data_IF_702028694908
#
_entry.id   IF_702028694908
#
_cell.length_a   1.000
_cell.length_b   1.000
_cell.length_c   1.000
_cell.angle_alpha   90.00
_cell.angle_beta   90.00
_cell.angle_gamma   90.00
#
_symmetry.space_group_name_H-M   'P 1'
#
loop_
_entity.id
_entity.type
_entity.pdbx_description
1 polymer ?
#
# COMPACT_ATOMS: atom_id res chain seq x y z
N UNK A 1 7.21 21.59 1.19
CA UNK A 1 7.07 19.93 1.46
C UNK A 1 7.47 18.62 0.50
N UNK A 2 8.45 18.03 -0.21
CA UNK A 2 8.01 17.09 -0.88
C UNK A 2 8.28 16.05 -0.55
N UNK A 3 7.21 14.67 -1.21
CA UNK A 3 6.82 13.61 -0.78
C UNK A 3 7.13 12.67 -2.22
N UNK A 4 7.33 11.77 -2.44
CA UNK A 4 7.21 10.39 -3.41
C UNK A 4 6.04 9.83 -2.80
N UNK A 5 4.96 9.84 -3.79
CA UNK A 5 3.78 8.95 -3.63
C UNK A 5 4.73 7.34 -3.54
N UNK A 6 4.30 6.81 -2.69
CA UNK A 6 4.32 5.38 -2.54
C UNK A 6 2.59 4.63 -2.16
N UNK A 7 2.13 5.21 -2.48
CA UNK A 7 0.80 4.36 -1.82
C UNK A 7 -0.80 5.36 -2.94
N UNK A 8 -1.45 4.34 -3.25
CA UNK A 8 -2.77 4.48 -4.00
C UNK A 8 -3.78 3.53 -3.87
N UNK A 9 -4.14 3.89 -2.84
CA UNK A 9 -5.15 2.96 -1.84
C UNK A 9 -6.70 3.25 -2.23
N UNK A 10 -7.77 2.42 -3.22
CA UNK A 10 -9.17 2.41 -3.59
C UNK A 10 -9.65 2.43 -1.83
N UNK A 11 -11.22 3.38 -2.04
CA UNK A 11 -11.92 2.80 -1.75
C UNK A 11 -13.24 2.55 -1.89
N UNK A 12 -14.28 1.77 -1.31
CA UNK A 12 -15.38 1.40 -1.84
C UNK A 12 -16.05 2.77 -2.17
N UNK A 13 -16.07 3.71 -1.58
CA UNK A 13 -16.51 5.33 -2.60
C UNK A 13 -15.36 5.46 -3.40
N UNK A 14 -15.77 5.01 -5.01
CA UNK A 14 -14.90 5.20 -5.96
C UNK A 14 -14.64 6.76 -6.34
N UNK A 15 -15.08 7.64 -5.97
CA UNK A 15 -15.03 9.23 -6.54
C UNK A 15 -13.83 9.48 -5.37
N UNK A 16 -13.15 9.12 -4.67
CA UNK A 16 -11.86 9.47 -3.79
C UNK A 16 -10.81 8.35 -3.66
N UNK A 17 -9.71 8.67 -3.40
CA UNK A 17 -8.30 8.11 -3.49
C UNK A 17 -7.74 8.75 -2.07
N UNK A 18 -6.89 7.37 -1.55
CA UNK A 18 -5.92 7.82 -0.85
C UNK A 18 -4.39 7.39 -1.52
N UNK A 19 -4.12 8.98 -1.13
CA UNK A 19 -2.59 8.65 -1.47
C UNK A 19 -1.67 8.84 -0.48
N UNK A 20 -0.57 8.07 -0.45
CA UNK A 20 0.51 8.37 1.08
C UNK A 20 1.43 8.11 0.26
N UNK A 21 2.84 9.26 0.47
CA UNK A 21 3.64 9.30 -0.04
C UNK A 21 5.06 9.63 1.56
N UNK A 22 5.96 9.00 1.10
CA UNK A 22 7.30 9.10 1.84
C UNK A 22 8.02 10.89 1.54
N UNK A 23 8.40 11.55 2.59
CA UNK A 23 9.33 12.96 2.61
C UNK A 23 10.78 12.35 2.16
N UNK A 24 10.85 12.88 1.61
CA UNK A 24 12.72 12.45 0.80
C UNK A 24 13.62 12.90 2.00
N UNK A 25 13.03 14.00 2.45
CA UNK A 25 14.04 14.32 3.45
C UNK A 25 14.60 14.04 4.77
N UNK A 26 13.24 13.62 5.52
CA UNK A 26 12.83 13.09 6.92
C UNK A 26 12.21 11.53 6.94
N UNK A 27 12.19 11.17 5.58
CA UNK A 27 11.94 9.77 5.47
C UNK A 27 10.31 9.30 6.16
N UNK A 28 9.83 10.30 6.79
CA UNK A 28 8.23 10.07 7.43
C UNK A 28 7.31 9.97 6.34
N UNK A 29 6.48 9.29 6.49
CA UNK A 29 4.88 8.67 5.82
C UNK A 29 4.14 9.88 6.10
N UNK A 30 3.54 10.16 4.89
CA UNK A 30 3.08 11.64 5.04
C UNK A 30 1.62 10.78 4.01
N UNK A 31 0.39 11.14 4.75
CA UNK A 31 -1.14 10.99 3.72
C UNK A 31 -1.96 12.06 4.10
N UNK A 32 -1.57 13.03 2.81
CA UNK A 32 -2.62 13.93 2.56
C UNK A 32 -4.01 13.69 3.03
N UNK A 33 -4.67 14.46 3.65
CA UNK A 33 -6.11 15.40 3.53
C UNK A 33 -6.58 16.12 3.11
N UNK A 34 -7.98 16.19 2.70
CA UNK A 34 -8.85 15.90 2.04
C UNK A 34 -8.32 14.69 1.26
N UNK A 35 -8.87 13.77 1.31
CA UNK A 35 -8.42 12.56 0.47
C UNK A 35 -9.08 12.94 -1.24
N UNK A 36 -7.70 12.98 -2.08
CA UNK A 36 -7.97 13.15 -3.60
C UNK A 36 -9.14 12.99 -4.07
N UNK A 37 -9.57 13.32 -4.61
CA UNK A 37 -10.73 13.16 -5.95
C UNK A 37 -10.21 12.49 -6.97
N UNK A 38 -10.69 11.13 -7.56
CA UNK A 38 -10.25 10.29 -8.21
C UNK A 38 -9.73 10.89 -9.87
N UNK A 39 -10.89 11.89 -10.10
CA UNK A 39 -10.70 12.74 -11.40
C UNK A 39 -9.30 13.47 -11.33
N UNK A 40 -8.83 13.98 -10.71
CA UNK A 40 -8.10 14.90 -10.09
C UNK A 40 -7.00 14.19 -10.08
N UNK A 41 -6.82 13.18 -10.00
CA UNK A 41 -5.56 11.85 -9.52
C UNK A 41 -5.46 11.45 -11.05
N UNK A 42 -6.40 11.21 -11.85
CA UNK A 42 -6.18 10.97 -13.08
C UNK A 42 -5.71 12.30 -13.91
N UNK A 43 -6.31 13.46 -13.78
CA UNK A 43 -5.74 14.82 -14.27
C UNK A 43 -4.60 15.01 -14.35
N UNK A 44 -4.08 14.82 -13.08
CA UNK A 44 -2.67 15.01 -12.68
C UNK A 44 -1.61 13.96 -12.95
N UNK A 45 -2.49 12.59 -13.76
CA UNK A 45 -1.80 11.47 -13.55
C UNK A 45 -0.64 11.01 -12.44
N UNK A 46 -1.69 10.89 -10.92
CA UNK A 46 -0.96 10.76 -9.85
C UNK A 46 -0.27 9.31 -9.79
N UNK A 47 0.31 8.61 -9.92
CA UNK A 47 0.70 7.24 -9.71
C UNK A 47 1.74 6.77 -8.42
N UNK A 48 2.47 5.80 -8.36
CA UNK A 48 3.10 5.24 -7.51
C UNK A 48 4.19 6.02 -7.94
N UNK A 49 5.45 6.81 -7.21
CA UNK A 49 6.73 7.12 -7.88
C UNK A 49 6.31 8.93 -8.33
N UNK A 50 5.08 9.48 -8.51
CA UNK A 50 4.70 10.94 -8.42
C UNK A 50 5.57 11.66 -7.14
N UNK A 51 6.34 12.72 -7.84
CA UNK A 51 6.55 13.97 -6.77
C UNK A 51 5.39 14.85 -6.54
N UNK A 52 5.48 15.25 -4.90
CA UNK A 52 3.99 16.02 -4.71
C UNK A 52 5.04 16.97 -3.72
N UNK A 53 4.76 19.02 -4.38
CA UNK A 53 4.93 19.51 -3.12
C UNK A 53 3.91 19.81 -2.76
N UNK A 54 3.98 19.89 -1.43
CA UNK A 54 2.73 20.82 -0.57
C UNK A 54 2.95 21.42 0.91
N UNK A 55 2.28 22.10 1.14
CA UNK A 55 2.39 22.50 2.80
C UNK A 55 1.70 21.21 3.74
N UNK A 56 2.27 20.52 4.08
CA UNK A 56 1.83 19.38 4.81
C UNK A 56 2.12 19.81 6.73
N UNK A 57 0.51 20.16 7.21
CA UNK A 57 0.56 19.83 8.76
C UNK A 57 -0.08 18.91 9.39
N UNK A 58 0.49 18.35 10.38
CA UNK A 58 0.22 17.06 11.28
C UNK A 58 -1.67 17.53 11.82
N UNK A 59 -2.04 16.60 11.23
CA UNK A 59 -4.45 16.36 11.93
C UNK A 59 -3.86 16.10 13.11
N UNK A 60 -4.07 16.70 14.28
CA UNK A 60 -4.00 15.83 15.54
C UNK A 60 -4.92 15.47 16.09
N UNK A 61 -6.00 15.57 15.19
CA UNK A 61 -7.54 15.11 15.81
C UNK A 61 -7.78 13.54 15.57
N UNK A 62 -6.89 13.04 14.50
CA UNK A 62 -7.12 11.73 13.53
C UNK A 62 -6.43 10.67 15.10
N UNK A 63 -5.47 11.09 15.55
CA UNK A 63 -4.80 10.01 16.31
C UNK A 63 -4.21 9.05 15.81
N UNK A 64 -4.09 7.84 16.83
CA UNK A 64 -2.95 6.76 16.42
C UNK A 64 -3.89 5.54 16.02
N UNK A 65 -3.50 5.12 14.81
CA UNK A 65 -2.50 4.40 14.63
C UNK A 65 -1.98 5.70 13.28
N UNK A 66 -3.00 6.63 12.78
CA UNK A 66 -3.17 7.23 11.69
C UNK A 66 -2.62 8.93 12.11
N UNK A 67 -1.23 8.63 12.39
CA UNK A 67 -0.69 10.01 12.72
C UNK A 67 0.36 10.61 11.53
N UNK A 68 -0.28 9.78 10.54
CA UNK A 68 0.41 10.39 9.10
C UNK A 68 -0.20 11.17 8.40
N UNK A 69 -1.57 11.50 9.01
CA UNK A 69 -2.70 11.81 8.13
C UNK A 69 -1.86 13.52 8.49
N UNK A 70 -2.58 14.25 7.44
CA UNK A 70 -1.97 16.05 7.09
C UNK A 70 -2.83 16.10 6.60
N UNK A 71 -3.34 17.62 6.90
CA UNK A 71 -3.72 18.34 6.11
C UNK A 71 -3.01 19.19 5.02
N UNK A 72 -3.67 19.64 3.71
CA UNK A 72 -3.09 20.45 2.77
C UNK A 72 -4.04 21.57 2.08
N UNK A 73 -2.94 22.76 1.84
CA UNK A 73 -3.72 23.80 1.24
C UNK A 73 -3.88 23.61 0.02
N UNK A 74 -2.77 22.82 -1.27
CA UNK A 74 -2.72 22.19 -2.37
C UNK A 74 -1.58 21.58 -2.50
N UNK A 75 -1.84 20.56 -3.52
CA UNK A 75 -1.06 20.17 -4.36
C UNK A 75 -0.40 20.40 -5.17
N UNK A 76 0.95 20.30 -5.66
CA UNK A 76 1.89 20.61 -6.96
C UNK A 76 2.51 19.43 -7.22
N UNK A 77 1.99 19.12 -8.44
CA UNK A 77 2.68 17.90 -9.27
C UNK A 77 3.86 18.59 -9.63
N UNK A 78 5.03 17.62 -9.41
CA UNK A 78 6.88 18.00 -9.95
C UNK A 78 7.31 16.93 -10.64
N UNK A 79 6.29 16.19 -11.57
CA UNK A 79 6.82 15.16 -11.95
C UNK A 79 7.08 14.19 -11.57
N UNK A 80 7.66 12.97 -12.09
CA UNK A 80 7.95 11.49 -11.40
C UNK A 80 9.65 11.53 -10.99
N UNK A 81 9.02 10.66 -9.69
CA UNK A 81 10.89 10.16 -9.16
C UNK A 81 11.45 9.06 -10.58
N UNK A 82 13.28 9.06 -10.79
CA UNK A 82 13.72 7.58 -11.02
C UNK A 82 13.73 6.85 -10.39
N UNK A 83 13.98 5.69 -10.75
CA UNK A 83 13.36 4.26 -10.72
C UNK A 83 14.39 4.21 -8.81
N UNK A 84 15.44 4.54 -9.24
CA UNK A 84 16.49 5.00 -8.02
C UNK A 84 16.26 5.53 -6.48
N UNK A 85 15.72 6.58 -6.60
CA UNK A 85 14.87 7.53 -5.77
C UNK A 85 13.68 7.06 -5.64
N UNK A 86 13.07 5.74 -6.15
CA UNK A 86 11.95 5.18 -5.55
C UNK A 86 12.10 3.92 -4.71
N UNK A 87 13.04 3.46 -5.23
CA UNK A 87 13.65 2.37 -4.61
C UNK A 87 14.55 2.65 -2.90
N UNK A 88 15.05 4.21 -3.30
CA UNK A 88 16.00 4.32 -1.98
C UNK A 88 15.11 4.74 -0.80
N UNK A 89 13.95 5.89 -1.37
CA UNK A 89 12.66 5.73 -0.83
C UNK A 89 11.67 4.53 -0.10
N UNK A 90 11.86 3.38 -0.95
CA UNK A 90 11.24 1.89 -0.03
C UNK A 90 12.36 1.51 0.89
N UNK A 91 13.55 1.13 0.47
CA UNK A 91 14.54 0.59 1.15
C UNK A 91 14.77 1.86 2.75
N UNK A 92 14.77 2.87 2.69
CA UNK A 92 14.76 3.79 3.77
C UNK A 92 13.92 3.75 4.69
N UNK A 93 12.53 3.33 4.28
CA UNK A 93 11.73 2.94 4.94
C UNK A 93 11.43 1.58 5.43
N UNK A 94 11.73 0.76 5.62
CA UNK A 94 11.93 -1.01 5.56
C UNK A 94 12.37 -0.76 6.83
N UNK A 95 10.98 -1.83 7.43
CA UNK A 95 11.28 -2.74 8.87
C UNK A 95 11.31 -3.99 8.16
N UNK A 96 11.53 -4.78 9.35
CA UNK A 96 11.84 -6.36 9.47
C UNK A 96 10.44 -7.07 9.39
N UNK A 97 9.73 -7.11 9.47
CA UNK A 97 8.69 -7.77 9.50
C UNK A 97 7.65 -6.69 9.89
N UNK A 98 6.38 -7.35 9.62
CA UNK A 98 4.99 -6.90 10.34
C UNK A 98 4.87 -6.75 11.37
N UNK A 99 5.10 -7.94 12.10
CA UNK A 99 5.26 -7.46 13.50
C UNK A 99 5.77 -6.73 14.48
N UNK A 100 7.17 -6.46 13.87
CA UNK A 100 8.10 -5.33 13.69
C UNK A 100 7.50 -4.12 13.63
N UNK A 101 7.43 -3.62 12.48
CA UNK A 101 7.15 -2.76 12.34
C UNK A 101 5.77 -1.77 12.56
N UNK A 102 4.70 -2.91 13.50
CA UNK A 102 3.36 -2.52 14.13
C UNK A 102 3.72 -2.39 15.86
N UNK A 103 4.68 -2.86 16.03
CA UNK A 103 5.27 -3.29 17.68
C UNK A 103 3.82 -4.57 18.08
N UNK A 104 3.43 -5.09 17.22
CA UNK A 104 2.24 -6.41 17.52
C UNK A 104 2.39 -7.99 17.29
N UNK A 105 2.89 -8.58 17.89
CA UNK A 105 2.80 -10.09 17.51
C UNK A 105 1.15 -10.93 17.69
N UNK A 106 1.32 -10.52 16.10
CA UNK A 106 0.13 -11.30 15.61
C UNK A 106 -0.05 -12.71 15.72
N UNK A 107 -1.96 -13.30 16.27
CA UNK A 107 -1.83 -14.73 16.44
C UNK A 107 -1.94 -15.57 15.18
N UNK A 108 -1.54 -16.91 15.02
CA UNK A 108 -1.31 -17.51 13.63
C UNK A 108 -3.10 -17.37 13.09
N UNK A 109 -2.30 -16.90 11.68
CA UNK A 109 -3.34 -17.05 10.73
C UNK A 109 -4.27 -15.36 10.80
N UNK A 110 -3.58 -14.42 12.46
CA UNK A 110 -4.15 -13.74 12.63
C UNK A 110 -4.21 -12.23 11.67
N UNK A 111 -4.68 -10.78 11.11
CA UNK A 111 -4.90 -10.04 10.78
C UNK A 111 -5.21 -8.44 11.08
N UNK A 112 -5.22 -8.67 12.68
CA UNK A 112 -6.41 -7.42 13.38
C UNK A 112 -5.49 -7.19 14.38
N UNK A 113 -5.03 -5.89 14.65
CA UNK A 113 -4.61 -5.16 15.78
C UNK A 113 -5.59 -4.77 16.46
N UNK A 114 -5.91 -5.82 18.02
CA UNK A 114 -6.95 -4.96 18.92
C UNK A 114 -7.03 -3.42 18.88
N UNK A 115 -8.18 -2.89 18.77
CA UNK A 115 -8.26 -1.16 19.15
C UNK A 115 -7.71 -1.09 20.62
N UNK A 116 -7.58 -1.86 21.46
CA UNK A 116 -6.65 -1.62 22.91
C UNK A 116 -5.17 -1.61 22.78
N UNK A 117 -4.73 -1.72 21.33
CA UNK A 117 -3.33 -2.26 21.31
C UNK A 117 -2.93 -1.23 19.56
N UNK A 118 -3.43 -0.07 20.21
CA UNK A 118 -3.12 1.02 18.85
C UNK A 118 -2.08 0.91 18.36
N UNK A 119 -1.08 0.97 17.43
CA UNK A 119 0.27 1.19 16.82
C UNK A 119 0.39 2.55 16.82
N UNK A 120 1.60 2.24 16.82
CA UNK A 120 2.31 3.93 16.42
C UNK A 120 2.03 4.66 15.02
N UNK A 121 1.73 3.55 14.20
CA UNK A 121 1.42 3.97 12.69
C UNK A 121 0.58 3.11 11.97
N UNK A 122 0.08 3.55 11.10
CA UNK A 122 -0.68 2.67 9.95
C UNK A 122 -0.35 1.84 8.77
N UNK A 123 1.17 2.40 8.25
CA UNK A 123 1.93 2.21 7.25
C UNK A 123 3.27 1.67 6.99
N UNK A 124 3.85 0.29 7.08
CA UNK A 124 5.37 0.03 6.86
C UNK A 124 5.62 -0.48 5.20
N UNK A 125 6.95 0.13 5.39
CA UNK A 125 7.40 -0.70 4.10
C UNK A 125 7.84 -2.11 4.54
N UNK A 126 7.74 -3.13 3.83
CA UNK A 126 8.61 -4.92 3.84
C UNK A 126 9.42 -4.87 2.96
N UNK A 127 10.80 -5.04 2.81
CA UNK A 127 10.96 -6.11 1.51
C UNK A 127 11.18 -7.54 1.74
N UNK A 128 10.77 -8.21 0.85
CA UNK A 128 10.43 -9.63 0.65
C UNK A 128 10.76 -10.14 -0.70
N UNK A 129 11.24 -11.79 -0.56
CA UNK A 129 11.35 -12.24 -1.61
C UNK A 129 10.15 -12.74 -2.15
N UNK A 130 10.43 -12.45 -3.65
CA UNK A 130 9.42 -12.90 -4.43
C UNK A 130 8.64 -14.57 -4.01
N UNK A 131 9.24 -15.61 -3.55
CA UNK A 131 9.06 -16.48 -3.28
C UNK A 131 8.24 -16.82 -1.66
N UNK A 132 7.93 -15.79 -1.52
CA UNK A 132 7.52 -15.28 0.00
C UNK A 132 5.82 -14.76 0.05
N UNK A 133 5.57 -14.48 -1.39
CA UNK A 133 4.08 -14.35 -1.75
C UNK A 133 3.58 -14.69 -2.93
N UNK A 134 2.40 -14.59 -2.76
CA UNK A 134 1.38 -15.19 -3.68
C UNK A 134 0.48 -14.44 -3.78
N UNK A 135 0.11 -14.24 -5.48
CA UNK A 135 -1.00 -13.41 -5.79
C UNK A 135 -1.87 -14.61 -6.06
N UNK A 136 -3.54 -14.18 -5.71
CA UNK A 136 -4.52 -15.29 -5.89
C UNK A 136 -5.59 -14.58 -6.16
N UNK A 137 -6.55 -15.39 -6.76
CA UNK A 137 -7.75 -14.99 -7.18
C UNK A 137 -8.61 -14.78 -5.85
N UNK A 138 -9.66 -13.84 -4.96
CA UNK A 138 -11.03 -14.17 -4.06
C UNK A 138 -11.48 -15.12 -4.72
N UNK A 139 -11.63 -15.89 -4.23
CA UNK A 139 -12.83 -17.59 -4.29
C UNK A 139 -14.71 -16.36 -4.27
N UNK A 140 -14.08 -15.85 -3.12
CA UNK A 140 -15.29 -15.48 -2.75
C UNK A 140 -16.11 -14.09 -3.23
N UNK A 141 -15.16 -13.31 -4.06
CA UNK A 141 -15.80 -12.22 -5.02
C UNK A 141 -14.56 -12.10 -5.99
N UNK A 142 -15.61 -12.26 -7.18
CA UNK A 142 -15.25 -11.99 -8.50
C UNK A 142 -14.51 -10.21 -8.96
N UNK A 143 -13.60 -10.21 -9.46
CA UNK A 143 -12.95 -9.43 -9.88
C UNK A 143 -11.60 -9.05 -8.86
N UNK A 144 -11.49 -9.71 -7.32
CA UNK A 144 -10.86 -9.15 -6.94
C UNK A 144 -9.41 -10.33 -6.28
N UNK A 145 -7.98 -9.46 -6.61
CA UNK A 145 -7.12 -10.61 -5.55
C UNK A 145 -6.99 -10.41 -4.15
N UNK A 146 -5.88 -10.83 -4.22
CA UNK A 146 -5.33 -10.86 -2.68
C UNK A 146 -3.87 -11.27 -2.54
N UNK A 147 -3.39 -11.05 -1.50
CA UNK A 147 -1.84 -11.56 -1.16
C UNK A 147 -1.86 -12.67 -0.18
N UNK A 148 -1.42 -14.09 -0.24
CA UNK A 148 -0.89 -14.90 0.94
C UNK A 148 0.85 -14.09 0.79
N UNK A 149 1.10 -14.10 2.45
CA UNK A 149 2.59 -13.56 2.69
C UNK A 149 3.30 -14.74 3.74
N UNK A 150 4.47 -15.02 3.66
CA UNK A 150 5.17 -15.96 4.72
C UNK A 150 6.26 -14.34 4.80
N UNK A 151 6.18 -14.11 6.41
CA UNK A 151 7.05 -12.69 6.65
C UNK A 151 7.93 -13.06 6.95
N UNK A 152 9.29 -12.18 7.26
CA UNK A 152 10.41 -12.60 7.54
C UNK A 152 10.84 -12.54 8.95
N UNK A 153 9.78 -12.88 9.91
CA UNK A 153 9.71 -13.41 11.13
C UNK A 153 9.00 -15.20 10.90
N UNK A 154 8.80 -15.64 9.87
CA UNK A 154 8.23 -16.99 9.94
C UNK A 154 6.22 -16.87 9.78
N UNK A 155 5.78 -16.11 9.96
CA UNK A 155 4.42 -15.67 10.50
C UNK A 155 3.58 -16.09 8.85
N UNK A 156 2.38 -16.62 8.80
CA UNK A 156 1.68 -17.17 7.60
C UNK A 156 0.83 -15.77 7.71
N UNK A 157 0.98 -14.88 6.60
CA UNK A 157 -0.90 -13.66 6.64
C UNK A 157 -1.29 -14.49 5.34
N UNK A 158 -1.94 -15.18 5.39
CA UNK A 158 -3.02 -15.25 4.12
C UNK A 158 -4.56 -14.81 3.65
N UNK A 159 -4.61 -14.22 2.30
CA UNK A 159 -5.49 -13.63 2.33
C UNK A 159 -5.90 -12.05 2.55
N UNK A 160 -4.42 -12.01 2.48
CA UNK A 160 -4.38 -10.26 2.54
C UNK A 160 -5.43 -9.44 1.41
N UNK A 161 -6.12 -8.69 1.59
CA UNK A 161 -6.75 -7.52 0.63
C UNK A 161 -5.83 -6.78 0.11
N UNK A 162 -5.94 -6.91 -1.15
CA UNK A 162 -4.75 -5.92 -2.23
C UNK A 162 -5.92 -4.78 -2.10
N UNK A 163 -5.40 -3.34 -1.63
CA UNK A 163 -6.47 -1.95 -2.24
C UNK A 163 -5.29 -0.96 -2.86
N UNK A 164 -4.04 -1.39 -3.41
CA UNK A 164 -3.71 -0.49 -4.61
C UNK A 164 -4.14 -0.39 -5.52
N UNK A 165 -4.88 0.80 -5.88
CA UNK A 165 -5.65 0.92 -7.24
C UNK A 165 -5.06 0.39 -8.40
N UNK A 166 -4.27 0.07 -8.94
CA UNK A 166 -3.09 0.15 -9.96
C UNK A 166 -3.54 -1.74 -10.07
N UNK A 167 -3.32 -2.76 -9.09
CA UNK A 167 -3.69 -3.98 -8.98
C UNK A 167 -5.08 -4.66 -8.98
N UNK A 168 -5.68 -3.17 -8.58
CA UNK A 168 -7.86 -3.27 -8.70
C UNK A 168 -7.58 -3.35 -10.15
N UNK A 169 -6.96 -2.12 -11.22
CA UNK A 169 -7.83 -1.83 -12.26
C UNK A 169 -6.95 -2.92 -13.15
N UNK A 170 -6.24 -3.68 -13.11
CA UNK A 170 -5.45 -4.75 -13.39
C UNK A 170 -6.38 -6.20 -12.92
N UNK A 171 -6.48 -6.37 -11.92
CA UNK A 171 -7.60 -7.66 -11.62
C UNK A 171 -8.66 -7.57 -12.26
N UNK A 172 -9.30 -6.31 -12.38
CA UNK A 172 -10.26 -6.21 -13.20
C UNK A 172 -10.50 -6.72 -14.23
N UNK A 173 -9.57 -5.85 -15.42
CA UNK A 173 -9.17 -6.11 -16.64
C UNK A 173 -9.07 -7.75 -17.32
N UNK A 174 -8.72 -8.90 -16.35
CA UNK A 174 -7.63 -10.10 -16.05
C UNK A 174 -8.70 -10.89 -15.39
N UNK A 175 -8.88 -10.84 -14.74
CA UNK A 175 -9.72 -11.40 -13.88
C UNK A 175 -10.03 -13.01 -14.42
N UNK A 176 -10.58 -12.48 -15.92
CA UNK A 176 -11.16 -13.93 -16.64
C UNK A 176 -10.04 -14.41 -17.61
N UNK A 177 -8.98 -13.87 -17.20
CA UNK A 177 -7.79 -14.41 -18.23
C UNK A 177 -7.66 -15.80 -17.44
N UNK A 178 -7.30 -16.77 -18.14
CA UNK A 178 -6.93 -18.37 -18.02
C UNK A 178 -5.55 -17.89 -17.07
N UNK A 179 -4.75 -17.17 -17.45
CA UNK A 179 -3.64 -17.86 -16.72
C UNK A 179 -3.12 -16.25 -15.95
N UNK A 180 -4.52 -15.83 -15.26
CA UNK A 180 -3.90 -13.86 -14.78
C UNK A 180 -3.34 -14.49 -13.82
N UNK A 181 -3.75 -15.34 -12.72
CA UNK A 181 -2.78 -15.48 -11.40
C UNK A 181 -1.26 -15.72 -11.76
N UNK A 182 -1.04 -17.05 -12.76
CA UNK A 182 0.24 -17.30 -13.36
C UNK A 182 1.30 -16.18 -13.99
N UNK A 183 0.56 -15.67 -14.31
CA UNK A 183 1.26 -14.47 -15.05
C UNK A 183 1.90 -13.50 -14.01
N UNK A 184 1.11 -13.02 -13.43
CA UNK A 184 1.47 -11.72 -12.35
C UNK A 184 2.33 -12.64 -11.82
N UNK A 185 1.95 -13.82 -11.18
CA UNK A 185 3.16 -14.30 -10.03
C UNK A 185 4.09 -14.72 -11.17
N UNK A 186 4.56 -15.14 -11.95
CA UNK A 186 5.73 -15.38 -12.96
C UNK A 186 6.76 -14.15 -13.42
N UNK A 187 5.45 -13.04 -13.55
CA UNK A 187 6.18 -11.78 -13.63
C UNK A 187 7.01 -11.23 -12.21
N UNK A 188 6.30 -11.45 -10.93
CA UNK A 188 7.21 -11.10 -9.54
C UNK A 188 8.61 -12.07 -9.57
N UNK A 189 7.91 -12.97 -9.75
CA UNK A 189 9.36 -14.59 -9.38
C UNK A 189 10.66 -13.80 -10.76
N UNK A 190 10.56 -13.01 -11.38
CA UNK A 190 11.42 -12.88 -12.40
C UNK A 190 12.25 -11.75 -12.14
N UNK A 191 11.54 -11.26 -10.71
CA UNK A 191 12.02 -9.85 -9.94
C UNK A 191 13.38 -10.19 -9.06
N UNK A 192 13.97 -9.28 -8.74
CA UNK A 192 15.27 -9.40 -8.26
C UNK A 192 15.19 -8.83 -6.10
N UNK A 193 14.60 -7.58 -6.68
CA UNK A 193 13.58 -7.21 -5.45
C UNK A 193 12.24 -6.43 -5.49
N UNK A 194 11.91 -6.93 -4.35
CA UNK A 194 10.43 -6.79 -3.85
C UNK A 194 9.62 -5.96 -2.44
N UNK A 195 9.45 -5.16 -2.51
CA UNK A 195 8.44 -4.39 -1.38
C UNK A 195 7.24 -4.49 -1.30
N UNK A 196 6.33 -4.41 0.18
CA UNK A 196 5.32 -4.39 0.06
C UNK A 196 5.32 -2.77 0.60
N UNK A 197 3.93 -2.17 0.60
CA UNK A 197 3.40 -1.50 1.45
C UNK A 197 2.19 -1.93 2.07
N UNK A 198 2.51 -2.15 2.91
CA UNK A 198 1.47 -2.97 4.53
C UNK A 198 0.65 -1.89 5.18
N UNK A 199 -0.42 -1.92 5.08
CA UNK A 199 -1.23 -0.68 6.05
C UNK A 199 -2.73 -1.20 6.74
N UNK A 200 -3.14 -0.47 8.01
CA UNK A 200 -4.07 -0.57 8.34
C UNK A 200 -5.38 -0.03 8.06
N UNK A 201 -6.63 -0.63 8.50
CA UNK A 201 -7.79 -0.10 7.64
C UNK A 201 -7.50 1.21 9.26
N UNK A 202 -8.85 1.95 9.13
CA UNK A 202 -9.55 2.76 10.31
C UNK A 202 -9.90 1.22 10.95
N UNK A 203 -10.17 2.22 12.21
CA UNK A 203 -11.06 1.18 13.40
C UNK A 203 -12.43 1.07 12.41
N UNK A 204 -12.63 -0.93 12.75
CA UNK A 204 -13.81 -1.51 12.38
C UNK A 204 -13.94 -2.68 12.87
N UNK A 205 -15.11 -2.58 13.08
CA UNK A 205 -15.62 -3.89 14.11
C UNK A 205 -16.34 -4.81 12.90
N UNK A 206 -15.80 -5.51 12.92
CA UNK A 206 -16.36 -6.97 11.84
C UNK A 206 -15.94 -8.73 12.73
N UNK A 207 -17.35 -9.60 12.58
CA UNK A 207 -17.32 -10.48 13.37
C UNK A 207 -16.96 -10.72 14.52
N UNK A 208 -17.47 -10.04 15.68
CA UNK A 208 -17.09 -9.66 16.86
C UNK A 208 -15.31 -9.04 17.19
N UNK A 209 -14.78 -9.01 15.72
CA UNK A 209 -13.22 -8.82 16.22
C UNK A 209 -13.80 -7.12 16.01
N UNK A 210 -12.47 -6.08 17.06
CA UNK A 210 -13.08 -4.56 16.89
C UNK A 210 -11.74 -4.39 16.62
N UNK A 211 -10.63 -3.84 16.02
CA UNK A 211 -9.74 -2.97 15.55
C UNK A 211 -9.32 -2.16 14.33
N UNK A 212 -7.94 -2.87 14.39
CA UNK A 212 -7.32 -2.52 12.67
C UNK A 212 -6.62 -3.29 11.76
N UNK A 213 -7.13 -3.66 10.29
CA UNK A 213 -7.08 -4.87 9.76
C UNK A 213 -6.17 -4.75 8.73
N UNK A 214 -4.40 -5.87 8.59
CA UNK A 214 -3.89 -5.69 7.35
C UNK A 214 -4.63 -4.96 6.63
N UNK A 215 -3.99 -4.72 5.75
CA UNK A 215 -3.86 -4.92 3.72
C UNK A 215 -2.96 -4.46 3.44
N UNK A 216 -2.76 -4.65 2.00
CA UNK A 216 -1.94 -4.21 0.91
C UNK A 216 -1.93 -3.16 0.05
N UNK A 217 -1.38 -1.87 0.64
CA UNK A 217 -1.44 -0.88 -0.13
C UNK A 217 -0.63 -0.33 -1.21
N UNK A 218 0.48 -1.44 -1.27
CA UNK A 218 1.01 -0.93 -2.69
C UNK A 218 2.38 -2.28 -2.76
N UNK A 219 2.77 -2.55 -3.93
CA UNK A 219 3.71 -3.64 -4.42
C UNK A 219 4.54 -3.18 -4.98
N UNK A 220 5.78 -3.30 -4.71
CA UNK A 220 6.56 -2.97 -5.67
C UNK A 220 7.83 -3.36 -6.20
N UNK A 221 8.46 -3.99 -7.58
CA UNK A 221 9.17 -5.05 -8.13
C UNK A 221 10.42 -4.01 -8.59
N UNK A 222 11.55 -4.54 -8.39
CA UNK A 222 12.55 -3.97 -9.25
C UNK A 222 13.54 -5.19 -9.49
N UNK A 223 14.66 -4.78 -11.30
CA UNK A 223 14.51 -3.41 -12.03
C UNK A 223 13.07 -3.12 -12.87
N UNK A 224 12.50 -4.24 -12.93
CA UNK A 224 11.37 -3.99 -14.09
C UNK A 224 9.99 -3.84 -12.92
N UNK A 225 9.37 -2.56 -13.77
CA UNK A 225 7.54 -2.80 -12.70
C UNK A 225 6.53 -3.50 -14.16
N UNK A 226 5.38 -3.67 -13.83
CA UNK A 226 4.57 -4.14 -14.64
C UNK A 226 3.57 -2.78 -14.99
N UNK A 227 3.86 -2.04 -16.41
CA UNK A 227 3.40 -0.70 -16.90
C UNK A 227 1.83 -1.05 -16.68
N UNK A 228 1.06 -1.73 -16.76
CA UNK A 228 -0.33 -2.24 -17.34
C UNK A 228 -0.87 -2.13 -15.48
N UNK A 229 -0.32 -2.32 -14.68
CA UNK A 229 -0.43 -2.04 -13.11
C UNK A 229 -0.31 -0.64 -13.15
N UNK A 230 0.69 0.06 -12.77
CA UNK A 230 1.03 0.93 -12.88
C UNK A 230 0.44 2.47 -14.00
N UNK A 231 -0.39 1.89 -14.46
CA UNK A 231 -0.84 2.89 -15.44
C UNK A 231 -2.22 2.98 -14.93
N UNK A 232 -3.29 3.67 -15.38
CA UNK A 232 -4.86 4.47 -15.59
C UNK A 232 -5.37 3.55 -16.32
N UNK A 233 -5.05 2.79 -17.49
CA UNK A 233 -5.53 2.67 -18.61
C UNK A 233 -5.38 1.00 -19.01
#
# INVERSE_FOLDING_TARGET
MEIIITDLTRFSNPAIVCIAGINIATNECIRPLPYIATDECLRLNILPGSKLDGDFQQNTTRGLPHDEDNSYNSLRYNGACTAAEFYQVLNNTTVTSISDGFDYLFPEGGKVIPYTNTPQQSIITLKVQASQIRIVKDSFSHGKIKLNLLDNDGRRFTYLPITDLGFYNYAIRHFDDNDFPERINAFIDSQTDLYLRVGLSGRYSNNGRDGYWLQINGIYTFPNFDAEIRSYY
#
